data_IF_988190229982
#
_entry.id   IF_988190229982
#
_cell.length_a   1.000
_cell.length_b   1.000
_cell.length_c   1.000
_cell.angle_alpha   90.00
_cell.angle_beta   90.00
_cell.angle_gamma   90.00
#
_symmetry.space_group_name_H-M   'P 1'
#
loop_
_entity.id
_entity.type
_entity.pdbx_description
1 polymer ?
#
# COMPACT_ATOMS: atom_id res chain seq x y z
N UNK A 1 -23.57 -11.37 -15.44
CA UNK A 1 -22.31 -11.56 -15.71
C UNK A 1 -22.63 -10.68 -17.21
N UNK A 2 -22.66 -8.80 -16.67
CA UNK A 2 -22.58 -7.96 -17.95
C UNK A 2 -21.97 -6.15 -17.16
N UNK A 3 -21.94 -6.98 -15.84
CA UNK A 3 -21.42 -5.64 -15.26
C UNK A 3 -19.31 -5.29 -16.03
N UNK A 4 -18.74 -6.41 -15.15
CA UNK A 4 -17.59 -6.42 -15.75
C UNK A 4 -17.18 -6.27 -16.62
N UNK A 5 -17.32 -6.25 -18.00
CA UNK A 5 -17.04 -5.99 -19.46
C UNK A 5 -17.30 -4.24 -19.83
N UNK A 6 -18.31 -4.15 -19.58
CA UNK A 6 -18.01 -2.33 -19.54
C UNK A 6 -17.30 -1.72 -18.90
N UNK A 7 -16.68 -2.09 -17.61
CA UNK A 7 -16.06 -1.82 -16.42
C UNK A 7 -14.12 -1.41 -17.75
N UNK A 8 -14.28 -2.71 -18.42
CA UNK A 8 -13.26 -3.30 -18.74
C UNK A 8 -12.72 -1.96 -19.86
N UNK A 9 -13.69 -1.67 -20.70
CA UNK A 9 -13.65 -0.84 -21.73
C UNK A 9 -13.71 0.80 -21.71
N UNK A 10 -13.78 1.25 -20.44
CA UNK A 10 -13.53 2.63 -20.65
C UNK A 10 -12.42 2.83 -19.73
N UNK A 11 -12.03 1.90 -18.95
CA UNK A 11 -10.74 2.19 -18.24
C UNK A 11 -9.64 1.45 -18.89
N UNK A 12 -9.46 2.11 -20.46
CA UNK A 12 -8.03 1.56 -20.80
C UNK A 12 -6.60 2.00 -19.79
N UNK A 13 -5.50 1.82 -20.49
CA UNK A 13 -4.43 1.09 -19.66
C UNK A 13 -3.89 1.06 -17.83
N UNK A 14 -5.02 2.01 -17.47
CA UNK A 14 -4.96 1.93 -15.74
C UNK A 14 -5.22 0.47 -15.05
N UNK A 15 -5.34 -0.47 -15.29
CA UNK A 15 -4.90 -2.10 -15.16
C UNK A 15 -3.69 -2.19 -14.65
N UNK A 16 -2.84 -1.52 -15.16
CA UNK A 16 -1.34 -2.28 -14.41
C UNK A 16 -1.16 -1.35 -12.98
N UNK A 17 -1.80 -0.42 -12.68
CA UNK A 17 -1.65 0.08 -11.17
C UNK A 17 -2.58 -0.63 -10.22
N UNK A 18 -3.03 -1.70 -11.02
CA UNK A 18 -4.81 -2.39 -9.71
C UNK A 18 -3.90 -3.91 -9.79
N UNK A 19 -3.13 -4.14 -10.70
CA UNK A 19 -2.42 -5.02 -11.20
C UNK A 19 -0.94 -5.30 -9.85
N UNK A 20 -1.75 -5.12 -8.34
CA UNK A 20 -0.31 -5.14 -7.77
C UNK A 20 -0.55 -7.11 -7.50
N UNK A 21 0.47 -7.21 -7.67
CA UNK A 21 0.78 -8.73 -7.08
C UNK A 21 0.93 -8.92 -5.53
N UNK A 22 -0.26 -8.78 -4.85
CA UNK A 22 -0.34 -8.95 -3.28
C UNK A 22 -0.51 -10.43 -2.69
N UNK A 23 -0.58 -11.19 -3.77
CA UNK A 23 -0.50 -12.64 -3.53
C UNK A 23 -0.18 -13.19 -2.32
N UNK A 24 -0.64 -13.83 -0.93
CA UNK A 24 -0.10 -14.18 0.28
C UNK A 24 0.40 -13.00 0.77
N UNK A 25 -0.23 -11.94 0.86
CA UNK A 25 -0.04 -10.66 1.23
C UNK A 25 -1.44 -9.97 1.96
N UNK A 26 -2.51 -9.99 1.20
CA UNK A 26 -3.85 -10.18 1.75
C UNK A 26 -5.11 -11.35 1.22
N UNK A 27 -6.54 -10.83 1.86
CA UNK A 27 -7.46 -12.01 1.46
C UNK A 27 -7.41 -11.63 -0.16
N UNK A 28 -7.39 -12.51 -1.28
CA UNK A 28 -7.17 -13.03 -2.53
C UNK A 28 -8.42 -12.21 -3.08
N UNK A 29 -8.60 -11.37 -3.82
CA UNK A 29 -10.10 -10.17 -3.91
C UNK A 29 -9.88 -8.86 -4.76
N UNK A 30 -9.18 -9.11 -6.10
CA UNK A 30 -8.46 -8.23 -6.38
C UNK A 30 -9.78 -6.30 -6.62
N UNK A 31 -9.86 -5.64 -6.09
CA UNK A 31 -10.50 -4.37 -5.47
C UNK A 31 -11.55 -4.40 -4.96
N UNK A 32 -11.08 -5.01 -3.78
CA UNK A 32 -12.31 -5.04 -2.77
C UNK A 32 -11.82 -4.39 -1.52
N UNK A 33 -12.69 -3.60 -1.18
CA UNK A 33 -13.13 -2.41 -0.11
C UNK A 33 -12.25 -3.35 1.40
N UNK A 34 -12.07 -4.57 1.70
CA UNK A 34 -11.51 -5.95 2.58
C UNK A 34 -9.99 -5.92 2.18
N UNK A 35 -9.67 -5.52 1.25
CA UNK A 35 -7.75 -5.24 0.60
C UNK A 35 -7.22 -4.13 1.17
N UNK A 36 -8.22 -2.89 1.13
CA UNK A 36 -7.99 -1.87 1.31
C UNK A 36 -7.91 -1.67 2.53
N UNK A 37 -8.98 -1.96 3.50
CA UNK A 37 -9.09 -1.66 4.67
C UNK A 37 -8.39 -2.41 5.48
N UNK A 38 -7.70 -3.76 4.83
CA UNK A 38 -6.54 -4.99 5.75
C UNK A 38 -5.26 -3.68 5.94
N UNK A 39 -5.04 -3.69 4.17
CA UNK A 39 -3.59 -2.94 3.89
C UNK A 39 -4.00 -1.56 4.74
N UNK A 40 -5.01 -0.83 5.24
CA UNK A 40 -4.67 0.68 6.12
C UNK A 40 -5.02 0.30 7.04
N UNK A 41 -5.74 -0.54 7.77
CA UNK A 41 -5.71 -0.92 9.28
C UNK A 41 -4.17 -1.01 10.08
N UNK A 42 -3.54 -1.51 9.73
CA UNK A 42 -2.10 -1.54 10.23
C UNK A 42 -0.91 -0.26 10.24
N UNK A 43 -1.48 0.84 8.98
CA UNK A 43 -0.69 1.78 8.75
C UNK A 43 -0.54 2.87 9.66
N UNK A 44 0.45 4.10 9.22
CA UNK A 44 0.07 5.28 10.15
C UNK A 44 -0.50 6.18 9.14
N UNK A 45 -1.15 5.87 7.78
CA UNK A 45 -1.57 6.76 6.78
C UNK A 45 -2.87 7.35 7.75
N UNK A 46 -3.78 6.17 8.53
CA UNK A 46 -5.05 6.31 9.24
C UNK A 46 -4.85 7.37 10.61
N UNK A 47 -3.62 8.11 10.75
CA UNK A 47 -3.70 8.73 11.97
C UNK A 47 -3.35 9.98 10.62
N UNK A 48 -3.64 10.65 9.53
CA UNK A 48 -3.42 11.70 8.75
C UNK A 48 -4.89 11.86 8.34
N UNK A 49 -5.95 10.76 8.08
CA UNK A 49 -6.96 10.72 7.44
C UNK A 49 -7.86 11.93 8.43
N UNK A 50 -9.07 12.56 7.34
CA UNK A 50 -9.65 13.60 8.03
C UNK A 50 -10.67 12.69 9.24
N UNK A 51 -10.77 13.41 10.07
CA UNK A 51 -11.52 12.35 11.23
C UNK A 51 -13.35 12.84 11.03
N UNK A 52 -13.71 13.36 10.14
CA UNK A 52 -14.82 14.02 9.71
C UNK A 52 -14.82 13.69 7.64
N UNK A 53 -16.15 13.81 7.47
CA UNK A 53 -16.36 13.26 5.85
C UNK A 53 -16.00 15.26 5.34
N UNK A 54 -15.07 15.34 4.77
CA UNK A 54 -14.90 16.44 4.05
C UNK A 54 -15.33 15.97 2.73
N UNK A 55 -15.22 17.11 1.71
CA UNK A 55 -15.27 17.51 0.76
C UNK A 55 -14.08 16.94 -0.59
N UNK A 56 -13.88 16.64 -1.34
CA UNK A 56 -13.13 16.14 -2.37
C UNK A 56 -11.92 17.10 -2.19
N UNK A 57 -12.22 18.44 -2.36
CA UNK A 57 -11.00 19.46 -2.35
C UNK A 57 -10.84 19.60 -0.45
N UNK A 58 -11.49 19.82 0.27
CA UNK A 58 -10.86 20.09 1.65
C UNK A 58 -10.11 18.54 1.62
N UNK A 59 -10.43 17.30 1.64
CA UNK A 59 -9.28 16.37 1.71
C UNK A 59 -8.18 16.45 1.09
N UNK A 60 -8.38 16.88 -0.08
CA UNK A 60 -7.46 17.15 -1.01
C UNK A 60 -5.74 17.84 -0.38
N UNK A 61 -6.65 18.85 0.16
CA UNK A 61 -5.44 20.02 0.39
C UNK A 61 -5.19 19.55 1.94
N UNK A 62 -5.86 18.75 3.18
CA UNK A 62 -5.35 18.15 4.27
C UNK A 62 -4.28 17.50 3.85
N UNK A 63 -4.26 16.62 2.87
CA UNK A 63 -3.57 15.57 2.64
C UNK A 63 -2.23 15.85 1.88
N UNK A 64 -2.25 17.14 1.36
CA UNK A 64 -1.15 17.80 0.75
C UNK A 64 -0.20 17.92 1.57
N UNK A 65 1.15 17.24 0.40
CA UNK A 65 2.44 17.89 1.20
C UNK A 65 2.71 15.97 2.33
N UNK A 66 1.68 15.19 2.12
CA UNK A 66 1.56 13.37 2.38
C UNK A 66 2.16 12.36 1.52
N UNK A 67 3.42 12.30 1.66
CA UNK A 67 3.68 11.22 0.71
C UNK A 67 3.37 10.07 0.78
N UNK A 68 2.06 9.53 0.33
CA UNK A 68 1.70 7.69 0.27
C UNK A 68 2.86 6.80 -0.41
N UNK A 69 2.84 5.84 0.13
CA UNK A 69 3.78 4.49 -0.42
C UNK A 69 3.45 3.23 -0.07
N UNK A 70 2.67 2.12 -0.76
CA UNK A 70 2.93 0.74 -0.52
C UNK A 70 4.05 -0.07 -0.22
N UNK A 71 4.16 -0.33 0.35
CA UNK A 71 5.68 -1.66 0.72
C UNK A 71 5.97 -1.75 2.11
N UNK A 72 6.74 -2.12 2.35
CA UNK A 72 7.26 -2.95 3.93
C UNK A 72 7.36 -1.40 4.91
N UNK A 73 6.80 -1.42 5.70
CA UNK A 73 7.33 -0.46 6.74
C UNK A 73 7.78 -1.15 8.21
N UNK A 74 8.44 -1.06 8.81
CA UNK A 74 8.56 -0.75 9.95
C UNK A 74 8.40 -0.04 11.19
N UNK A 75 7.42 -0.32 12.13
CA UNK A 75 6.98 0.69 13.21
C UNK A 75 8.14 0.48 14.37
N UNK A 76 8.38 1.72 15.21
CA UNK A 76 9.39 1.86 15.94
C UNK A 76 9.33 1.35 17.09
N UNK A 77 7.61 1.40 17.86
CA UNK A 77 7.39 1.11 18.96
C UNK A 77 7.53 -0.35 18.93
N UNK A 78 7.72 -1.42 18.07
CA UNK A 78 7.67 -2.82 18.30
C UNK A 78 8.57 -3.62 17.66
N UNK A 79 9.22 -2.71 16.35
CA UNK A 79 10.07 -3.15 15.71
C UNK A 79 9.55 -4.09 14.71
N UNK A 80 7.78 -4.51 14.88
CA UNK A 80 7.22 -5.42 14.01
C UNK A 80 7.15 -4.81 12.19
N UNK A 81 7.45 -5.57 11.37
CA UNK A 81 7.26 -5.20 9.89
C UNK A 81 6.32 -5.69 9.28
N UNK A 82 5.62 -4.76 8.65
CA UNK A 82 4.06 -5.03 7.80
C UNK A 82 4.27 -4.46 6.61
N UNK A 83 3.79 -5.37 5.37
CA UNK A 83 3.21 -5.09 4.38
C UNK A 83 2.03 -3.86 4.18
N UNK A 84 2.03 -2.65 3.83
CA UNK A 84 0.47 -1.38 4.10
C UNK A 84 1.07 -0.68 2.97
N UNK A 85 0.13 0.58 3.05
CA UNK A 85 0.10 1.70 2.66
C UNK A 85 0.43 2.74 3.84
N UNK A 86 1.91 3.07 3.60
CA UNK A 86 1.87 4.01 4.84
C UNK A 86 2.32 5.47 4.33
N UNK A 87 2.72 6.31 5.20
CA UNK A 87 2.93 8.08 5.02
C UNK A 87 4.73 8.32 5.60
N UNK A 88 5.43 8.64 4.28
CA UNK A 88 6.75 8.37 4.47
C UNK A 88 7.14 9.89 5.28
N UNK A 89 8.38 9.73 5.60
CA UNK A 89 8.93 10.70 6.65
C UNK A 89 8.29 11.05 8.17
N UNK A 90 6.97 9.77 8.56
CA UNK A 90 6.47 9.51 9.41
C UNK A 90 8.01 9.22 10.54
N UNK A 91 8.12 9.59 12.26
CA UNK A 91 9.31 9.21 12.57
C UNK A 91 9.04 7.73 13.27
N UNK A 92 7.73 7.23 13.51
CA UNK A 92 7.38 5.79 14.45
C UNK A 92 7.21 5.13 13.08
N UNK A 93 7.57 5.20 11.84
CA UNK A 93 7.26 4.55 11.00
C UNK A 93 8.00 4.26 9.51
N UNK A 94 8.85 3.67 9.71
CA UNK A 94 10.37 3.42 8.92
C UNK A 94 9.87 3.04 7.40
N UNK A 95 9.91 3.52 6.24
CA UNK A 95 9.50 2.88 4.90
C UNK A 95 10.92 1.65 4.65
N UNK A 96 10.92 0.67 4.59
CA UNK A 96 11.74 -0.40 4.23
C UNK A 96 12.28 -0.68 2.97
N UNK A 97 11.03 -0.53 1.52
CA UNK A 97 11.39 -1.19 0.81
C UNK A 97 9.97 -1.48 0.01
N UNK A 98 9.70 -1.19 -1.18
CA UNK A 98 8.48 -1.89 -2.26
C UNK A 98 8.39 -3.53 -2.22
N UNK A 99 7.77 -4.06 -2.18
CA UNK A 99 7.63 -5.44 -2.44
C UNK A 99 8.99 -7.05 -2.86
N UNK A 100 8.97 -5.88 -3.88
CA UNK A 100 10.19 -6.71 -4.78
C UNK A 100 11.50 -6.31 -3.91
N UNK A 101 12.13 -5.22 -3.35
CA UNK A 101 13.32 -4.70 -2.85
C UNK A 101 13.82 -5.47 -1.94
N UNK A 102 13.02 -6.42 -0.98
CA UNK A 102 13.22 -6.99 0.34
C UNK A 102 13.28 -8.12 -0.39
N UNK A 103 12.61 -9.09 -1.50
CA UNK A 103 13.09 -10.05 -2.22
C UNK A 103 14.58 -10.30 -2.79
N UNK A 104 14.83 -9.46 -3.03
CA UNK A 104 16.36 -9.15 -3.36
C UNK A 104 17.36 -9.10 -2.73
N UNK A 105 17.44 -8.52 -1.14
CA UNK A 105 18.12 -8.73 0.09
C UNK A 105 18.14 -9.85 0.21
N UNK A 106 17.05 -11.06 0.02
CA UNK A 106 17.68 -12.71 0.19
C UNK A 106 18.20 -13.22 -0.96
N UNK A 107 18.19 -12.98 -2.00
CA UNK A 107 19.14 -13.31 -3.17
C UNK A 107 20.46 -13.35 -3.51
N UNK A 108 21.14 -12.20 -2.52
CA UNK A 108 21.87 -11.92 -2.57
C UNK A 108 23.02 -12.55 -1.37
N UNK A 109 22.30 -12.58 -0.55
CA UNK A 109 23.09 -13.56 0.53
C UNK A 109 23.34 -15.04 0.12
N UNK A 110 22.79 -15.52 -1.15
CA UNK A 110 22.71 -17.16 -1.62
C UNK A 110 24.25 -17.18 -2.56
N UNK A 111 24.47 -16.09 -3.19
CA UNK A 111 25.93 -15.62 -3.80
C UNK A 111 27.10 -15.95 -3.34
N UNK A 112 27.55 -15.28 -2.20
CA UNK A 112 28.53 -15.45 -1.07
C UNK A 112 29.08 -17.03 -0.90
N UNK A 113 28.29 -18.42 -0.97
CA UNK A 113 28.79 -19.11 -0.17
C UNK A 113 28.85 -20.71 -1.64
N UNK A 114 30.03 -20.19 -2.14
CA UNK A 114 30.64 -21.53 -2.77
C UNK A 114 32.16 -21.24 -2.74
#
# INVERSE_FOLDING_TARGET
MLLSTFLRRRLGPRKWFLDMDVKGLAPDGFNSIGMMAALLRPSNAMQYMPSQVLSQAETYEQLRGLRFRMGWFRRESDQTRRFTIGVLGDQNFTFLGGKNDLDAEGLEKKNESV
#
